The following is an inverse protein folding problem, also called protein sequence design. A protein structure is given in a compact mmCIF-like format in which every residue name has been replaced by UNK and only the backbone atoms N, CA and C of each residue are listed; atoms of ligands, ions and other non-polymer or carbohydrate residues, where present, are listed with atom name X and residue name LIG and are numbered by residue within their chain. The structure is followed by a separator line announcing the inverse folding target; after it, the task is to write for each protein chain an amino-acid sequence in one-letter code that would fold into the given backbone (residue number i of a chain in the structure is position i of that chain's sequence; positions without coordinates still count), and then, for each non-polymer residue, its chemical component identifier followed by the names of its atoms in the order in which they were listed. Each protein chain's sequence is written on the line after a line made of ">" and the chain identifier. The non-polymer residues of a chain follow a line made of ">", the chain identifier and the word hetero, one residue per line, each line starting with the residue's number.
data_IF_811422584382
#
_entry.id   IF_811422584382
#
_cell.length_a   1.000
_cell.length_b   1.000
_cell.length_c   1.000
_cell.angle_alpha   90.00
_cell.angle_beta   90.00
_cell.angle_gamma   90.00
#
_symmetry.space_group_name_H-M   'P 1'
#
loop_
_entity.id
_entity.type
_entity.pdbx_description
1 polymer ?
#
# COMPACT_ATOMS: atom_id res chain seq x y z
N UNK A 1 -38.06 -1.79 4.56
CA UNK A 1 -38.46 -0.48 3.50
C UNK A 1 -39.04 -0.91 2.05
N UNK A 2 -40.20 -0.40 2.06
CA UNK A 2 -41.18 -0.42 0.82
C UNK A 2 -40.59 -0.89 -0.43
N UNK A 3 -39.58 -0.62 -0.96
CA UNK A 3 -38.95 -0.08 -1.90
C UNK A 3 -37.98 -1.23 -2.45
N UNK A 4 -37.64 -2.69 -1.75
CA UNK A 4 -36.89 -3.64 -2.05
C UNK A 4 -37.77 -5.04 -1.59
N UNK A 5 -37.63 -6.05 -2.41
CA UNK A 5 -38.20 -6.86 -2.16
C UNK A 5 -37.48 -8.64 -2.84
N UNK A 6 -37.12 -9.46 -2.75
CA UNK A 6 -36.11 -10.20 -2.70
C UNK A 6 -34.59 -10.10 -2.70
N UNK A 7 -33.87 -9.10 -1.88
CA UNK A 7 -32.58 -8.41 -2.64
C UNK A 7 -32.76 -7.71 -3.88
N UNK A 8 -33.87 -7.55 -4.89
CA UNK A 8 -34.49 -6.50 -6.24
C UNK A 8 -35.32 -5.10 -5.76
N UNK A 9 -34.59 -4.06 -6.01
CA UNK A 9 -35.76 -3.30 -5.89
C UNK A 9 -37.18 -3.16 -7.01
N UNK A 10 -37.86 -3.57 -6.12
CA UNK A 10 -39.37 -3.05 -6.26
C UNK A 10 -39.89 -1.75 -7.40
N UNK A 11 -40.23 -2.54 -8.44
CA UNK A 11 -40.97 -1.48 -9.52
C UNK A 11 -41.81 -1.05 -8.99
N UNK A 12 -42.22 0.57 -9.64
CA UNK A 12 -43.28 1.17 -9.08
C UNK A 12 -44.38 0.61 -9.66
N UNK A 13 -45.63 0.70 -9.12
CA UNK A 13 -47.01 0.04 -9.39
C UNK A 13 -47.54 0.71 -10.64
N UNK A 14 -47.06 1.86 -10.95
CA UNK A 14 -47.61 2.85 -11.73
C UNK A 14 -46.88 3.26 -13.03
N UNK A 15 -46.89 2.16 -13.86
CA UNK A 15 -45.89 2.38 -14.94
C UNK A 15 -46.29 3.05 -16.21
N UNK A 16 -47.60 3.93 -15.87
CA UNK A 16 -47.49 4.74 -17.28
C UNK A 16 -46.85 6.20 -17.77
N UNK A 17 -45.86 6.42 -16.55
CA UNK A 17 -44.79 7.53 -17.20
C UNK A 17 -43.28 6.86 -16.96
N UNK A 18 -43.33 5.72 -17.59
CA UNK A 18 -41.68 4.83 -17.38
C UNK A 18 -40.51 5.21 -18.41
N UNK A 19 -41.08 6.55 -18.95
CA UNK A 19 -40.06 7.50 -20.43
C UNK A 19 -39.47 8.23 -19.51
N UNK A 20 -39.53 8.80 -18.39
CA UNK A 20 -38.61 9.81 -17.91
C UNK A 20 -38.21 10.23 -16.30
N UNK A 21 -38.22 9.48 -15.56
CA UNK A 21 -37.81 8.80 -13.97
C UNK A 21 -36.87 7.63 -13.90
N UNK A 22 -35.74 7.71 -13.93
CA UNK A 22 -34.81 6.18 -13.28
C UNK A 22 -35.79 6.17 -12.34
N UNK A 23 -36.53 4.59 -12.77
CA UNK A 23 -37.01 3.54 -11.35
C UNK A 23 -36.37 3.91 -9.93
N UNK A 24 -34.72 3.84 -10.07
CA UNK A 24 -33.70 3.68 -8.70
C UNK A 24 -33.34 5.08 -8.42
N UNK A 25 -34.18 5.45 -7.34
CA UNK A 25 -34.49 6.32 -6.54
C UNK A 25 -32.91 6.51 -5.48
N UNK A 26 -31.89 5.90 -5.62
CA UNK A 26 -31.00 6.07 -4.65
C UNK A 26 -29.55 7.04 -4.86
N UNK A 27 -29.18 7.02 -4.19
CA UNK A 27 -27.71 7.71 -4.10
C UNK A 27 -26.99 7.24 -4.63
N UNK A 28 -26.28 7.20 -5.27
CA UNK A 28 -24.90 6.40 -5.85
C UNK A 28 -23.48 6.87 -4.56
N UNK A 29 -23.16 5.66 -4.18
CA UNK A 29 -22.39 5.43 -3.23
C UNK A 29 -21.32 4.78 -3.41
N UNK A 30 -19.98 5.05 -3.06
CA UNK A 30 -19.15 3.51 -3.38
C UNK A 30 -18.78 3.34 -1.37
N UNK A 31 -18.67 2.13 -1.21
CA UNK A 31 -18.05 1.55 0.43
C UNK A 31 -17.07 1.21 0.23
N UNK A 32 -15.68 1.27 0.76
CA UNK A 32 -14.60 0.51 0.55
C UNK A 32 -14.51 -0.07 2.08
N UNK A 33 -14.51 -1.65 2.33
CA UNK A 33 -14.12 -2.36 3.27
C UNK A 33 -12.67 -2.38 3.65
N UNK A 34 -12.25 -2.25 5.01
CA UNK A 34 -10.79 -2.31 5.10
C UNK A 34 -10.62 -3.02 6.18
N UNK A 35 -10.09 -4.17 6.25
CA UNK A 35 -9.50 -5.40 7.08
C UNK A 35 -8.45 -5.15 7.42
N UNK A 36 -7.51 -5.16 8.83
CA UNK A 36 -6.99 -4.88 9.41
C UNK A 36 -5.87 -6.10 9.46
N UNK A 37 -4.59 -6.67 9.57
CA UNK A 37 -4.12 -7.87 9.65
C UNK A 37 -4.08 -7.89 11.18
N UNK A 38 -4.58 -9.14 11.81
CA UNK A 38 -4.44 -9.29 13.10
C UNK A 38 -3.23 -9.68 13.49
N UNK A 39 -2.76 -9.49 14.74
CA UNK A 39 -1.43 -9.91 15.51
C UNK A 39 -1.39 -11.47 15.19
N UNK A 40 -2.47 -12.44 15.40
CA UNK A 40 -1.65 -13.47 14.59
C UNK A 40 -1.23 -13.83 13.43
N UNK A 41 -1.53 -12.88 12.19
CA UNK A 41 -1.52 -13.20 10.95
C UNK A 41 -0.56 -12.35 10.61
N UNK A 42 -0.06 -11.56 11.37
CA UNK A 42 1.17 -10.66 11.75
C UNK A 42 2.52 -11.64 11.81
N UNK A 43 2.09 -12.77 13.02
CA UNK A 43 3.42 -13.40 13.25
C UNK A 43 3.19 -15.23 12.27
N UNK A 44 2.14 -15.73 11.68
CA UNK A 44 2.63 -16.37 11.25
C UNK A 44 3.27 -15.97 9.39
N UNK A 45 3.30 -14.64 9.45
CA UNK A 45 4.27 -14.26 8.14
C UNK A 45 5.43 -13.99 8.50
N UNK A 46 5.73 -13.98 9.69
CA UNK A 46 6.92 -13.92 10.10
C UNK A 46 8.01 -15.21 9.80
N UNK A 47 8.77 -15.30 8.90
CA UNK A 47 9.65 -16.34 8.45
C UNK A 47 11.05 -16.14 9.00
N UNK A 48 11.21 -16.74 9.98
CA UNK A 48 12.64 -17.19 10.30
C UNK A 48 13.87 -17.51 9.47
N UNK A 49 14.88 -16.92 8.79
CA UNK A 49 15.13 -17.10 7.98
C UNK A 49 16.68 -17.18 8.84
N UNK A 50 16.96 -18.12 9.30
CA UNK A 50 18.71 -19.04 9.80
C UNK A 50 19.50 -18.93 8.91
N UNK A 51 20.52 -18.40 9.14
CA UNK A 51 22.18 -18.75 8.46
C UNK A 51 22.46 -19.74 9.16
N UNK A 52 23.37 -21.24 8.74
CA UNK A 52 23.81 -22.07 8.98
C UNK A 52 24.80 -21.97 10.16
N UNK A 53 25.40 -21.02 10.49
CA UNK A 53 25.68 -20.63 11.81
C UNK A 53 24.87 -19.96 12.84
N UNK A 54 23.63 -19.64 12.45
CA UNK A 54 22.61 -18.92 13.67
C UNK A 54 22.23 -20.61 13.70
N UNK A 55 21.88 -21.07 12.93
CA UNK A 55 21.17 -22.82 12.98
C UNK A 55 21.90 -23.64 14.21
N UNK A 56 23.41 -23.37 14.14
CA UNK A 56 24.30 -24.58 14.76
C UNK A 56 24.54 -24.04 16.27
N UNK A 57 24.44 -22.51 16.23
CA UNK A 57 24.54 -21.70 17.47
C UNK A 57 22.90 -22.40 18.48
N UNK A 58 21.65 -21.69 17.62
CA UNK A 58 20.99 -22.22 18.36
C UNK A 58 20.59 -23.04 19.23
N UNK A 59 21.12 -24.70 17.96
CA UNK A 59 20.94 -25.66 18.24
C UNK A 59 21.94 -26.23 19.94
N UNK A 60 22.82 -25.47 20.20
CA UNK A 60 23.63 -25.62 21.02
C UNK A 60 23.22 -24.74 22.38
N UNK A 61 22.36 -23.89 22.23
CA UNK A 61 21.50 -23.52 23.46
C UNK A 61 20.83 -24.36 24.01
N UNK A 62 20.41 -24.45 25.22
CA UNK A 62 19.79 -24.74 26.20
C UNK A 62 18.06 -24.05 26.26
N UNK A 63 16.94 -24.73 27.51
CA UNK A 63 15.33 -24.73 26.45
C UNK A 63 15.23 -22.97 26.47
N UNK A 64 15.68 -21.98 27.95
CA UNK A 64 15.89 -21.13 28.33
C UNK A 64 16.70 -19.82 27.37
N UNK A 65 17.61 -20.53 27.04
CA UNK A 65 18.66 -19.59 26.08
C UNK A 65 17.80 -19.62 24.74
N UNK A 66 17.05 -21.00 23.78
CA UNK A 66 16.46 -20.86 22.95
C UNK A 66 15.04 -20.00 23.08
N UNK A 67 14.40 -19.74 24.04
CA UNK A 67 13.14 -18.68 24.32
C UNK A 67 13.84 -17.56 24.20
N UNK A 68 14.89 -17.07 24.81
CA UNK A 68 15.63 -15.57 25.56
C UNK A 68 15.89 -15.35 23.65
N UNK A 69 16.68 -16.49 22.89
CA UNK A 69 17.42 -16.02 21.35
C UNK A 69 16.18 -15.54 20.94
N UNK A 70 15.18 -16.30 20.85
CA UNK A 70 13.61 -16.14 20.09
C UNK A 70 13.15 -14.86 20.70
N UNK A 71 13.11 -14.54 21.41
CA UNK A 71 12.50 -13.22 21.67
C UNK A 71 13.59 -12.37 21.30
N UNK A 72 14.39 -12.48 21.76
CA UNK A 72 15.52 -11.11 20.99
C UNK A 72 15.45 -10.96 19.76
N UNK A 73 15.52 -12.07 18.79
CA UNK A 73 15.75 -12.26 17.70
C UNK A 73 14.18 -11.71 17.15
N UNK A 74 13.18 -11.73 17.68
CA UNK A 74 11.36 -11.62 17.43
C UNK A 74 11.43 -9.80 17.51
N UNK A 75 12.54 -9.45 19.15
CA UNK A 75 12.19 -7.91 18.59
C UNK A 75 13.22 -7.51 18.27
N UNK A 76 14.36 -8.01 17.47
CA UNK A 76 15.54 -7.50 16.39
C UNK A 76 14.60 -6.87 15.07
N UNK A 77 13.32 -8.42 15.01
CA UNK A 77 12.80 -8.37 13.77
C UNK A 77 11.66 -7.01 13.64
N UNK A 78 10.87 -6.87 14.74
CA UNK A 78 10.26 -5.90 15.05
C UNK A 78 10.51 -4.64 14.96
N UNK A 79 11.96 -4.55 15.21
CA UNK A 79 12.81 -2.98 15.67
C UNK A 79 13.65 -2.83 14.25
N UNK A 80 13.39 -4.07 13.15
CA UNK A 80 14.06 -3.88 11.98
C UNK A 80 13.65 -4.05 11.14
N UNK A 81 13.13 -3.23 10.29
CA UNK A 81 12.70 -3.55 8.41
C UNK A 81 12.16 -4.69 8.11
N UNK A 82 10.92 -5.50 9.36
CA UNK A 82 10.84 -7.03 8.82
C UNK A 82 9.38 -7.27 8.44
N UNK A 83 8.83 -6.44 8.49
CA UNK A 83 6.98 -6.60 7.91
C UNK A 83 6.85 -6.63 6.39
N UNK A 84 7.84 -5.94 6.06
CA UNK A 84 7.52 -5.82 4.54
C UNK A 84 9.22 -6.06 3.58
N UNK A 85 9.42 -7.11 3.77
CA UNK A 85 10.80 -7.09 2.71
C UNK A 85 10.99 -6.14 1.66
N UNK A 86 11.98 -5.17 1.68
CA UNK A 86 12.22 -4.16 0.65
C UNK A 86 12.22 -4.98 -1.30
N UNK A 87 12.03 -6.52 -1.25
CA UNK A 87 12.43 -7.45 -1.97
C UNK A 87 10.59 -6.99 -2.59
N UNK A 88 9.68 -7.26 -1.75
CA UNK A 88 8.01 -7.08 -2.21
C UNK A 88 7.57 -6.37 -2.65
N UNK A 89 8.16 -4.26 -2.39
CA UNK A 89 8.05 -3.45 -3.23
C UNK A 89 8.11 -3.33 -4.68
N UNK A 90 9.60 -4.31 -4.77
CA UNK A 90 10.06 -4.65 -6.28
C UNK A 90 8.66 -5.09 -7.22
N UNK A 91 7.63 -5.87 -6.68
CA UNK A 91 6.72 -6.11 -7.33
C UNK A 91 5.02 -6.11 -6.40
N UNK A 92 5.10 -4.52 -6.13
CA UNK A 92 4.07 -4.36 -5.33
C UNK A 92 2.19 -4.86 -5.40
N UNK A 93 2.05 -5.14 -6.91
CA UNK A 93 0.58 -5.84 -7.04
C UNK A 93 0.57 -7.33 -6.93
N UNK A 94 1.75 -8.40 -6.51
CA UNK A 94 1.49 -9.71 -6.35
C UNK A 94 1.75 -9.64 -4.82
N UNK A 95 1.67 -8.63 -3.99
CA UNK A 95 2.16 -9.19 -2.71
C UNK A 95 0.76 -9.81 -2.06
N UNK A 96 0.91 -11.13 -1.18
CA UNK A 96 0.27 -11.85 -1.07
C UNK A 96 0.86 -12.11 0.67
N UNK A 97 0.15 -12.22 1.92
CA UNK A 97 0.18 -12.58 3.05
C UNK A 97 -0.56 -13.83 3.39
N UNK A 98 -0.24 -14.82 4.57
CA UNK A 98 -0.87 -15.37 5.16
C UNK A 98 -2.07 -15.40 6.01
N UNK A 99 -3.48 -14.97 5.58
CA UNK A 99 -4.24 -14.75 6.21
C UNK A 99 -4.93 -16.26 7.26
N UNK A 100 -4.97 -15.94 8.48
CA UNK A 100 -5.88 -16.91 9.74
C UNK A 100 -6.97 -17.00 8.93
N UNK A 101 -7.91 -18.26 8.72
CA UNK A 101 -8.79 -18.56 8.48
C UNK A 101 -9.97 -19.05 9.86
N UNK A 102 -10.79 -19.37 10.33
CA UNK A 102 -11.92 -19.74 10.87
C UNK A 102 -11.48 -20.94 12.10
N UNK A 103 -10.78 -21.91 11.24
CA UNK A 103 -10.51 -22.52 11.77
C UNK A 103 -8.69 -23.01 12.17
N UNK A 104 -8.74 -23.32 13.76
CA UNK A 104 -7.63 -23.37 14.52
C UNK A 104 -6.38 -24.10 13.57
N UNK A 105 -4.93 -23.18 13.70
CA UNK A 105 -4.20 -23.49 12.81
C UNK A 105 -3.97 -23.31 11.11
N UNK A 106 -5.21 -23.56 10.64
CA UNK A 106 -5.57 -23.04 9.00
C UNK A 106 -5.41 -21.43 8.74
N UNK A 107 -4.28 -21.75 7.09
CA UNK A 107 -4.07 -19.66 7.02
C UNK A 107 -4.07 -19.85 5.67
N UNK A 108 -5.18 -19.05 4.83
CA UNK A 108 -4.54 -19.24 3.36
C UNK A 108 -3.69 -18.14 3.08
N UNK A 109 -3.56 -17.91 1.48
CA UNK A 109 -2.58 -16.81 1.19
C UNK A 109 -4.04 -15.96 0.32
N UNK A 110 -3.51 -14.61 0.87
CA UNK A 110 -4.50 -13.46 0.10
C UNK A 110 -3.87 -12.35 -0.63
N UNK A 111 -4.03 -11.67 -1.47
CA UNK A 111 -3.54 -10.77 -2.59
C UNK A 111 -3.60 -9.30 -0.91
N UNK A 112 -2.94 -8.85 -0.97
CA UNK A 112 -2.92 -7.62 -0.37
C UNK A 112 -2.87 -6.17 -1.33
N UNK A 113 -3.48 -4.99 -0.97
CA UNK A 113 -3.59 -4.36 -1.89
C UNK A 113 -2.30 -2.92 -1.27
N UNK A 114 -1.18 -3.31 -1.56
CA UNK A 114 -0.51 -2.27 -1.12
C UNK A 114 -0.39 -0.37 -1.75
N UNK A 115 -1.15 -0.40 -2.64
CA UNK A 115 -1.07 0.73 -2.79
C UNK A 115 -2.39 1.45 -2.06
N UNK A 116 -3.45 0.93 -2.09
CA UNK A 116 -4.34 1.37 -0.87
C UNK A 116 -4.23 1.46 0.16
N UNK A 117 -2.96 0.37 0.93
CA UNK A 117 -3.06 0.88 2.29
C UNK A 117 -1.70 1.62 2.59
N UNK A 118 -1.24 1.77 1.37
CA UNK A 118 0.13 3.15 1.42
C UNK A 118 -0.85 4.53 1.64
N UNK A 119 -2.08 4.85 0.40
CA UNK A 119 -2.40 5.69 0.66
C UNK A 119 -3.65 5.96 2.16
N UNK A 120 -4.38 5.01 2.54
CA UNK A 120 -4.66 5.23 3.85
C UNK A 120 -3.91 5.82 5.02
N UNK A 121 -2.08 4.97 4.79
CA UNK A 121 -1.37 5.26 6.18
C UNK A 121 -0.75 6.87 5.86
N UNK A 122 -0.36 7.35 4.82
CA UNK A 122 0.00 8.86 4.25
C UNK A 122 -1.39 9.51 4.59
N UNK A 123 -2.15 9.39 4.21
CA UNK A 123 -3.72 10.08 4.96
C UNK A 123 -3.93 10.96 3.91
N UNK A 124 -3.32 10.00 2.51
CA UNK A 124 -3.91 11.02 0.80
C UNK A 124 -5.71 10.75 0.78
N UNK A 125 -5.95 11.95 -0.03
CA UNK A 125 -7.64 12.24 -0.25
C UNK A 125 -7.08 12.06 -1.75
N UNK A 126 -7.42 10.78 -2.33
CA UNK A 126 -7.34 10.34 -3.40
C UNK A 126 -8.42 11.21 -4.27
N UNK A 127 -7.72 11.71 -5.68
CA UNK A 127 -8.55 12.09 -6.65
C UNK A 127 -8.69 11.77 -7.45
N UNK A 128 -7.23 10.56 -8.67
CA UNK A 128 -7.57 10.07 -9.67
C UNK A 128 -6.45 9.23 -9.44
N UNK A 129 -7.11 7.59 -9.86
CA UNK A 129 -6.04 6.29 -10.28
C UNK A 129 -6.42 5.87 -11.32
N UNK A 130 -5.20 5.99 -11.66
CA UNK A 130 -4.82 5.20 -13.28
C UNK A 130 -4.23 3.68 -12.80
N UNK A 131 -4.73 2.50 -13.13
CA UNK A 131 -4.37 1.24 -12.90
C UNK A 131 -3.63 0.31 -14.24
N UNK A 132 -2.82 0.71 -14.28
CA UNK A 132 -1.82 0.41 -15.58
C UNK A 132 -1.31 -1.12 -15.64
N UNK A 133 -1.54 -1.96 -15.00
CA UNK A 133 -1.13 -3.47 -14.05
C UNK A 133 -0.48 -3.62 -15.47
N UNK A 134 -0.93 -4.05 -16.79
CA UNK A 134 -0.33 -4.59 -17.99
C UNK A 134 0.95 -3.90 -18.39
N UNK A 135 1.23 -2.44 -18.14
CA UNK A 135 2.42 -1.77 -18.66
C UNK A 135 3.13 -1.34 -16.86
N UNK A 136 3.11 -2.40 -15.94
CA UNK A 136 3.70 -2.46 -14.80
C UNK A 136 3.45 -1.23 -13.97
N UNK A 137 2.67 -0.24 -13.60
CA UNK A 137 2.42 1.20 -12.87
C UNK A 137 0.82 1.20 -12.48
N UNK A 138 0.94 2.10 -11.50
CA UNK A 138 -0.49 2.61 -10.67
C UNK A 138 0.03 4.15 -10.53
N UNK A 139 -0.81 4.32 -11.22
CA UNK A 139 -0.30 5.72 -10.74
C UNK A 139 -1.35 6.82 -9.84
N UNK A 140 -1.32 7.34 -8.92
CA UNK A 140 -2.60 8.09 -8.07
C UNK A 140 -1.97 9.79 -7.99
N UNK A 141 -3.00 10.18 -8.05
CA UNK A 141 -3.10 12.02 -7.45
C UNK A 141 -3.97 12.22 -6.32
N UNK A 142 -3.93 12.70 -5.46
CA UNK A 142 -4.39 13.09 -4.38
C UNK A 142 -3.57 14.32 -3.61
N UNK A 143 -4.15 14.74 -2.59
CA UNK A 143 -3.91 15.59 -1.51
C UNK A 143 -4.26 15.17 -0.47
N UNK A 144 -2.47 15.56 0.24
CA UNK A 144 -2.22 15.31 1.73
C UNK A 144 -2.89 16.18 2.66
N UNK A 145 -3.55 15.86 3.80
CA UNK A 145 -3.95 16.67 5.36
C UNK A 145 -3.18 17.66 5.22
N UNK A 146 -1.88 18.02 5.10
CA UNK A 146 -1.49 19.61 5.09
C UNK A 146 -1.68 20.22 3.45
N UNK A 147 -2.18 19.85 2.69
CA UNK A 147 -2.59 20.04 1.36
C UNK A 147 -1.73 20.63 0.52
N UNK A 148 -0.71 19.21 0.72
CA UNK A 148 0.45 19.14 -0.47
C UNK A 148 -0.34 18.72 -1.87
N UNK A 149 -0.14 18.65 -2.74
CA UNK A 149 -0.21 18.13 -4.00
C UNK A 149 0.41 16.74 -4.06
N UNK A 150 0.16 15.64 -3.86
CA UNK A 150 0.93 14.39 -3.87
C UNK A 150 0.50 13.54 -5.18
N UNK A 151 2.14 13.27 -5.77
CA UNK A 151 1.81 12.23 -6.73
C UNK A 151 2.43 10.63 -6.11
N UNK A 152 1.73 9.78 -5.93
CA UNK A 152 2.11 8.26 -5.79
C UNK A 152 2.37 7.57 -7.03
N UNK A 153 3.60 7.24 -7.70
CA UNK A 153 3.77 6.17 -8.11
C UNK A 153 4.62 4.78 -7.89
N UNK A 154 3.80 4.01 -8.06
CA UNK A 154 3.80 2.70 -7.82
C UNK A 154 4.52 1.95 -9.25
N UNK A 155 5.43 1.23 -9.10
CA UNK A 155 6.34 0.42 -10.70
C UNK A 155 6.50 -1.07 -10.30
N UNK A 156 6.01 -1.88 -10.95
CA UNK A 156 6.91 -2.94 -10.69
C UNK A 156 8.42 -2.90 -11.34
N UNK A 157 9.42 -3.07 -10.83
CA UNK A 157 10.74 -2.54 -11.26
C UNK A 157 11.04 -3.40 -12.31
N UNK A 158 10.78 -4.93 -12.44
CA UNK A 158 11.37 -5.61 -13.39
C UNK A 158 10.93 -5.14 -14.59
N UNK A 159 9.63 -4.46 -14.76
CA UNK A 159 9.09 -4.00 -16.17
C UNK A 159 9.76 -2.29 -16.86
N UNK A 160 9.44 -1.32 -15.24
CA UNK A 160 10.10 -0.45 -15.18
C UNK A 160 11.10 0.22 -14.60
N UNK A 161 12.12 -0.45 -14.61
CA UNK A 161 13.67 -0.50 -14.03
C UNK A 161 14.42 1.03 -14.24
N UNK A 162 14.78 1.10 -12.92
CA UNK A 162 15.75 2.52 -13.01
C UNK A 162 16.03 3.06 -14.65
N UNK A 163 16.24 3.04 -15.36
CA UNK A 163 16.56 3.54 -17.00
C UNK A 163 15.43 4.28 -17.03
N UNK A 164 14.13 3.25 -17.11
CA UNK A 164 13.07 3.43 -17.81
C UNK A 164 12.06 4.44 -17.11
N UNK A 165 12.38 5.16 -15.94
CA UNK A 165 11.52 5.30 -14.67
C UNK A 165 11.22 7.15 -15.37
N UNK A 166 12.23 7.85 -15.55
CA UNK A 166 11.82 9.20 -16.36
C UNK A 166 11.24 9.40 -17.02
N UNK A 167 11.80 8.32 -18.01
CA UNK A 167 11.26 8.59 -19.14
C UNK A 167 10.28 7.99 -19.53
N UNK A 168 9.61 7.27 -18.56
CA UNK A 168 7.94 6.77 -18.33
C UNK A 168 7.18 7.84 -17.95
N UNK A 169 7.75 8.54 -16.31
CA UNK A 169 7.06 9.80 -16.38
C UNK A 169 6.98 11.04 -17.12
N UNK A 170 7.67 11.42 -17.47
CA UNK A 170 7.70 12.14 -19.01
C UNK A 170 6.89 12.26 -19.92
N UNK A 171 7.42 11.06 -20.84
CA UNK A 171 6.34 11.15 -21.81
C UNK A 171 5.24 9.94 -21.79
N UNK A 172 5.13 9.57 -20.65
CA UNK A 172 3.88 9.22 -20.80
C UNK A 172 2.54 9.42 -19.77
N UNK A 173 3.44 9.85 -18.86
CA UNK A 173 2.14 10.49 -17.77
C UNK A 173 2.61 12.10 -17.86
N UNK A 174 3.14 12.59 -18.28
CA UNK A 174 3.65 14.27 -18.86
C UNK A 174 3.74 14.93 -17.22
N UNK A 175 4.59 14.21 -16.39
CA UNK A 175 4.68 14.13 -14.96
C UNK A 175 6.54 14.66 -15.10
N UNK A 176 7.06 15.92 -14.86
CA UNK A 176 7.95 16.14 -14.83
C UNK A 176 8.46 16.48 -13.41
N UNK A 177 8.88 15.31 -12.98
CA UNK A 177 9.57 15.62 -11.38
C UNK A 177 10.38 17.07 -10.63
N UNK A 178 10.96 17.89 -12.05
CA UNK A 178 11.81 19.05 -11.75
C UNK A 178 10.69 19.92 -11.73
N UNK A 179 9.58 20.09 -12.29
CA UNK A 179 8.91 21.25 -12.14
C UNK A 179 7.46 21.56 -10.97
N UNK A 180 6.59 22.35 -10.69
CA UNK A 180 6.28 22.51 -9.82
C UNK A 180 4.75 22.23 -9.76
N UNK A 181 4.27 21.30 -10.52
CA UNK A 181 2.61 20.59 -10.29
C UNK A 181 2.82 19.90 -9.40
N UNK A 182 3.81 19.12 -8.63
CA UNK A 182 3.36 18.36 -7.30
C UNK A 182 4.31 18.71 -6.76
N UNK A 183 3.30 18.92 -4.77
CA UNK A 183 4.53 19.77 -4.01
C UNK A 183 5.43 17.98 -3.53
N UNK A 184 4.84 16.92 -3.70
CA UNK A 184 5.35 15.69 -3.46
C UNK A 184 5.56 14.56 -4.48
N UNK A 185 6.22 13.61 -4.32
CA UNK A 185 6.51 12.30 -5.42
C UNK A 185 6.56 11.11 -4.66
N UNK A 186 6.01 10.24 -4.07
CA UNK A 186 6.33 8.77 -3.93
C UNK A 186 6.37 7.71 -5.13
N UNK A 187 7.77 7.32 -4.65
CA UNK A 187 7.97 6.57 -5.79
C UNK A 187 8.54 5.13 -4.60
N UNK A 188 8.32 4.17 -5.53
CA UNK A 188 8.83 2.46 -5.24
C UNK A 188 10.19 2.15 -5.65
N UNK A 189 11.05 1.61 -4.88
CA UNK A 189 12.20 0.97 -5.88
C UNK A 189 13.48 2.45 -6.08
N UNK A 190 14.73 1.77 -6.24
CA UNK A 190 15.80 3.11 -6.80
C UNK A 190 14.93 3.58 -7.78
N UNK A 191 15.82 4.98 -7.60
CA UNK A 191 15.37 6.17 -8.71
C UNK A 191 16.82 6.92 -8.75
N UNK A 192 16.92 7.31 -9.96
CA UNK A 192 17.42 8.61 -10.36
C UNK A 192 17.32 9.71 -10.59
N UNK A 193 15.86 9.92 -10.26
CA UNK A 193 14.90 11.12 -10.43
C UNK A 193 15.68 12.83 -9.36
N UNK A 194 16.00 13.38 -10.06
CA UNK A 194 16.43 14.63 -9.20
C UNK A 194 15.04 14.65 -8.02
N UNK A 195 16.06 14.99 -6.90
CA UNK A 195 15.18 15.51 -5.54
C UNK A 195 15.21 16.64 -5.13
N UNK A 196 14.59 17.99 -5.56
CA UNK A 196 14.79 18.71 -5.57
C UNK A 196 13.90 19.27 -3.78
N UNK A 197 14.36 20.12 -3.05
CA UNK A 197 13.79 20.69 -2.09
C UNK A 197 12.95 20.89 -2.13
N UNK A 198 11.56 21.51 -1.45
CA UNK A 198 10.57 22.30 -1.09
C UNK A 198 10.98 22.91 0.21
N UNK A 199 10.77 23.98 0.20
CA UNK A 199 10.97 25.26 1.37
C UNK A 199 9.54 25.60 1.63
N UNK A 200 9.42 24.86 3.07
CA UNK A 200 8.05 25.43 3.50
C UNK A 200 7.68 26.57 4.43
N UNK A 201 6.92 27.09 4.67
CA UNK A 201 6.47 28.37 4.92
C UNK A 201 7.25 28.47 6.33
N UNK A 202 7.11 27.73 6.95
CA UNK A 202 7.74 27.04 8.39
C UNK A 202 9.30 27.08 8.57
N UNK A 203 10.10 27.38 7.24
CA UNK A 203 11.46 26.80 7.53
C UNK A 203 12.28 25.27 7.33
N UNK A 204 11.28 24.78 7.39
CA UNK A 204 11.50 23.20 7.05
C UNK A 204 11.93 22.97 5.26
N UNK A 205 13.00 22.38 5.34
CA UNK A 205 13.03 21.77 3.49
C UNK A 205 12.81 20.72 3.59
N UNK A 206 11.61 20.00 2.58
CA UNK A 206 11.00 18.83 2.39
C UNK A 206 11.59 18.12 1.40
N UNK A 207 12.17 16.58 0.60
CA UNK A 207 12.79 16.02 -0.47
C UNK A 207 11.14 16.25 -1.43
N UNK A 208 10.98 16.90 -2.36
CA UNK A 208 10.21 16.11 -3.47
C UNK A 208 9.95 15.02 -3.80
N UNK A 209 10.90 14.44 -4.15
CA UNK A 209 11.09 12.78 -4.46
C UNK A 209 10.93 12.00 -3.04
N UNK A 210 10.07 10.80 -2.91
CA UNK A 210 10.52 9.79 -1.51
C UNK A 210 10.03 9.28 -1.94
N UNK A 211 10.94 8.53 -1.16
CA UNK A 211 10.65 6.60 -1.08
C UNK A 211 9.53 6.04 -0.42
N UNK A 212 8.61 5.02 -1.44
CA UNK A 212 8.00 4.33 -0.21
C UNK A 212 7.74 3.93 0.63
N UNK A 213 8.79 3.00 0.68
CA UNK A 213 9.37 2.17 1.54
C UNK A 213 9.47 2.49 2.10
N UNK A 214 10.64 3.82 2.51
CA UNK A 214 10.93 4.99 3.79
C UNK A 214 9.64 5.08 4.63
N UNK A 215 8.99 6.20 3.69
CA UNK A 215 7.56 6.88 4.08
C UNK A 215 6.43 5.89 4.54
N UNK A 216 6.40 4.38 4.50
CA UNK A 216 5.52 3.47 4.85
C UNK A 216 6.08 2.81 6.19
N UNK A 217 7.42 2.64 6.27
CA UNK A 217 7.96 2.16 7.49
C UNK A 217 7.80 3.13 8.42
N UNK A 218 8.22 4.51 7.94
CA UNK A 218 7.57 5.51 9.39
C UNK A 218 6.15 5.85 9.40
N UNK A 219 5.43 5.32 8.77
CA UNK A 219 4.04 5.95 9.25
C UNK A 219 3.36 4.21 9.63
N UNK A 220 4.05 2.86 9.64
CA UNK A 220 3.88 2.56 10.51
C UNK A 220 4.00 1.93 12.15
N UNK A 221 5.49 2.83 12.14
CA UNK A 221 6.20 2.69 13.25
C UNK A 221 5.75 4.26 13.84
N UNK A 222 5.62 5.32 13.83
CA UNK A 222 5.26 6.37 14.30
C UNK A 222 3.82 6.60 15.13
N UNK A 223 4.69 6.37 16.47
CA UNK A 223 4.11 6.63 17.77
C UNK A 223 2.99 7.82 17.85
#
# INVERSE_FOLDING_TARGET
>A
SENWKDGKPALPKDSKTANETNPYNGISHCLKVIKLESYEDTLNNLELTRTGEQTALFNSLDASGKDDYLMHYMLQLESKDSILSVADFANPFDYQLKITTDSAGAYTRQAIDLVDTFNYLIGLTVHTIDYQNDRGYVFIEGTLRTGEKTLVFWRNTDIIGYDKLEKTLIDRLSVNPRDKEYDLIYINGDHNLPRPFINTANGGEKLKVRSIEQAFFDKMFEE
#
